data_IF_874522918377
#
_entry.id   IF_874522918377
#
_cell.length_a   1.000
_cell.length_b   1.000
_cell.length_c   1.000
_cell.angle_alpha   90.00
_cell.angle_beta   90.00
_cell.angle_gamma   90.00
#
_symmetry.space_group_name_H-M   'P 1'
#
loop_
_entity.id
_entity.type
_entity.pdbx_description
1 polymer ?
#
# COMPACT_ATOMS: atom_id res chain seq x y z
N UNK A 1 -10.91 -0.12 26.92
CA UNK A 1 -10.20 1.24 26.86
C UNK A 1 -11.97 1.70 26.74
N UNK A 2 -11.64 2.81 27.29
CA UNK A 2 -12.96 4.06 27.14
C UNK A 2 -12.68 5.15 26.10
N UNK A 3 -13.41 5.80 25.24
CA UNK A 3 -12.94 6.80 24.48
C UNK A 3 -12.27 7.80 24.44
N UNK A 4 -12.76 8.06 25.76
CA UNK A 4 -12.32 9.85 26.74
C UNK A 4 -11.10 9.34 26.81
N UNK A 5 -10.14 8.41 27.25
CA UNK A 5 -8.64 8.22 27.19
C UNK A 5 -7.77 8.22 26.38
N UNK A 6 -8.71 7.62 24.64
CA UNK A 6 -8.00 8.21 23.38
C UNK A 6 -7.43 9.23 23.35
N UNK A 7 -8.58 10.32 23.42
CA UNK A 7 -9.00 11.65 23.04
C UNK A 7 -8.19 12.38 24.24
N UNK A 8 -7.80 12.24 25.70
CA UNK A 8 -7.01 12.51 26.38
C UNK A 8 -5.69 12.13 25.99
N UNK A 9 -5.01 11.25 25.65
CA UNK A 9 -4.18 10.81 25.55
C UNK A 9 -3.45 11.30 24.17
N UNK A 10 -4.34 11.80 23.38
CA UNK A 10 -3.43 11.97 22.42
C UNK A 10 -3.38 13.94 22.22
N UNK A 11 -4.34 14.17 23.37
CA UNK A 11 -4.25 16.05 24.13
C UNK A 11 -2.92 15.99 24.59
N UNK A 12 -2.54 14.97 25.51
CA UNK A 12 -1.78 14.86 26.77
C UNK A 12 -0.40 14.98 26.14
N UNK A 13 -0.12 13.34 24.51
CA UNK A 13 0.50 12.95 23.74
C UNK A 13 1.15 14.23 22.50
N UNK A 14 0.26 15.45 22.31
CA UNK A 14 0.55 16.19 21.47
C UNK A 14 0.47 15.49 19.86
N UNK A 15 -0.21 14.57 19.40
CA UNK A 15 -0.03 13.69 18.61
C UNK A 15 -0.81 14.39 17.49
N UNK A 16 -0.84 14.53 16.60
CA UNK A 16 -1.86 15.00 15.32
C UNK A 16 -2.77 13.97 15.13
N UNK A 17 -2.37 12.52 14.95
CA UNK A 17 -2.82 11.45 15.09
C UNK A 17 -3.28 10.23 15.59
N UNK A 18 -4.38 9.55 16.14
CA UNK A 18 -4.54 8.44 16.66
C UNK A 18 -5.26 7.44 15.74
N UNK A 19 -4.40 6.15 16.27
CA UNK A 19 -4.58 5.14 14.87
C UNK A 19 -5.38 3.98 16.32
N UNK A 20 -7.04 3.75 16.57
CA UNK A 20 -7.26 2.75 17.41
C UNK A 20 -7.43 1.17 16.63
N UNK A 21 -6.93 0.50 16.66
CA UNK A 21 -7.03 -1.14 16.85
C UNK A 21 -7.96 -1.91 17.58
N UNK A 22 -8.62 -2.49 16.79
CA UNK A 22 -9.37 -3.71 17.23
C UNK A 22 -11.11 -2.96 17.32
N UNK A 23 -11.49 -2.38 16.65
CA UNK A 23 -13.17 -1.60 16.96
C UNK A 23 -13.63 -3.06 16.33
N UNK A 24 -14.43 -3.99 16.81
CA UNK A 24 -15.20 -4.80 16.73
C UNK A 24 -16.48 -4.27 16.19
N UNK A 25 -17.34 -4.77 14.87
CA UNK A 25 -18.48 -4.44 13.89
C UNK A 25 -19.27 -4.09 14.26
N UNK A 26 -19.59 -4.11 15.83
CA UNK A 26 -21.04 -3.97 16.46
C UNK A 26 -20.72 -2.63 17.03
N UNK A 27 -19.90 -1.97 17.49
CA UNK A 27 -19.16 -0.83 18.30
C UNK A 27 -19.04 0.06 16.92
N UNK A 28 -18.32 -0.63 16.07
CA UNK A 28 -17.58 0.70 14.99
C UNK A 28 -18.29 1.08 14.51
N UNK A 29 -19.82 1.36 13.91
CA UNK A 29 -20.87 2.39 13.62
C UNK A 29 -20.72 3.76 15.03
N UNK A 30 -21.08 3.28 16.17
CA UNK A 30 -21.32 3.88 17.20
C UNK A 30 -20.22 4.50 18.03
N UNK A 31 -18.81 3.94 17.24
CA UNK A 31 -17.48 4.67 17.78
C UNK A 31 -17.26 5.91 17.06
N UNK A 32 -17.83 5.48 15.60
CA UNK A 32 -17.28 6.86 14.85
C UNK A 32 -18.12 7.64 14.51
N UNK A 33 -19.41 7.91 14.62
CA UNK A 33 -20.51 9.14 15.01
C UNK A 33 -19.63 10.45 15.86
N UNK A 34 -18.81 9.55 16.56
CA UNK A 34 -18.13 10.84 18.09
C UNK A 34 -17.16 11.39 17.46
N UNK A 35 -16.97 10.97 16.63
CA UNK A 35 -15.27 11.48 15.96
C UNK A 35 -15.03 11.83 14.69
N UNK A 36 -15.25 13.43 14.00
CA UNK A 36 -14.44 14.04 12.75
C UNK A 36 -13.00 13.42 12.88
N UNK A 37 -12.28 13.55 11.25
CA UNK A 37 -11.64 13.28 11.29
C UNK A 37 -10.07 12.26 11.95
N UNK A 38 -10.79 11.36 11.46
CA UNK A 38 -9.17 10.34 12.24
C UNK A 38 -8.88 9.36 11.10
N UNK A 39 -7.88 8.53 11.09
CA UNK A 39 -7.49 7.57 10.30
C UNK A 39 -7.76 5.99 11.00
N UNK A 40 -8.23 5.56 9.70
CA UNK A 40 -8.80 3.89 9.95
C UNK A 40 -7.49 3.04 9.32
N UNK A 41 -7.10 1.72 10.31
CA UNK A 41 -6.28 1.14 9.56
C UNK A 41 -7.33 -0.71 9.13
N UNK A 42 -7.44 -0.17 7.78
CA UNK A 42 -8.55 -1.95 7.55
C UNK A 42 -8.03 -3.23 7.41
N UNK A 43 -7.62 -3.78 8.56
CA UNK A 43 -7.33 -5.27 8.44
C UNK A 43 -7.95 -6.29 7.42
N UNK A 44 -7.52 -6.47 5.95
CA UNK A 44 -7.76 -7.84 5.20
C UNK A 44 -8.22 -8.82 5.90
N UNK A 45 -9.31 -9.47 6.38
CA UNK A 45 -8.97 -10.89 7.15
C UNK A 45 -9.05 -10.64 9.12
N UNK A 46 -9.54 -8.92 8.89
CA UNK A 46 -10.02 -8.73 10.53
C UNK A 46 -11.12 -9.09 10.91
N UNK A 47 -11.84 -8.44 11.93
CA UNK A 47 -13.25 -8.65 12.34
C UNK A 47 -13.44 -7.42 11.95
N UNK A 48 -12.79 -6.63 11.17
CA UNK A 48 -13.19 -5.03 11.03
C UNK A 48 -13.75 -5.26 9.34
N UNK A 49 -15.52 -4.68 9.42
CA UNK A 49 -15.69 -4.73 7.99
C UNK A 49 -15.02 -4.09 7.59
N UNK A 50 -15.18 -4.17 5.62
CA UNK A 50 -14.50 -3.54 5.10
C UNK A 50 -15.35 -2.98 4.02
N UNK A 51 -15.55 -1.36 4.58
CA UNK A 51 -16.15 -0.40 4.29
C UNK A 51 -15.84 0.00 2.83
N UNK A 52 -16.93 0.71 2.46
CA UNK A 52 -16.81 1.39 1.04
C UNK A 52 -15.87 2.51 1.09
N UNK A 53 -14.97 3.01 0.39
CA UNK A 53 -14.16 4.82 0.69
C UNK A 53 -15.44 5.37 0.86
N UNK A 54 -16.86 5.79 0.02
CA UNK A 54 -17.47 6.66 0.06
C UNK A 54 -18.58 6.69 1.74
N UNK A 55 -19.12 5.04 2.22
CA UNK A 55 -19.37 4.87 3.26
C UNK A 55 -18.52 5.33 4.39
N UNK A 56 -17.05 5.29 4.16
CA UNK A 56 -16.18 5.98 5.54
C UNK A 56 -16.04 7.47 5.60
N UNK A 57 -15.69 8.14 4.17
CA UNK A 57 -15.99 9.60 4.02
C UNK A 57 -17.15 10.39 4.52
N UNK A 58 -18.80 9.45 4.39
CA UNK A 58 -19.83 9.78 5.21
C UNK A 58 -19.53 9.90 6.49
N UNK A 59 -18.96 9.07 6.90
CA UNK A 59 -18.65 8.38 8.66
C UNK A 59 -17.78 9.84 9.00
N UNK A 60 -16.70 10.27 8.10
CA UNK A 60 -15.76 11.17 8.75
C UNK A 60 -14.41 11.13 8.66
N UNK A 61 -13.65 10.00 7.93
CA UNK A 61 -12.53 10.02 7.71
C UNK A 61 -11.64 10.27 6.78
N UNK A 62 -11.10 10.72 7.14
CA UNK A 62 -9.95 11.79 6.32
C UNK A 62 -8.68 10.58 4.89
N UNK A 63 -8.37 9.74 6.56
CA UNK A 63 -6.79 8.73 5.46
C UNK A 63 -7.47 7.06 6.08
N UNK A 64 -7.25 6.34 5.29
CA UNK A 64 -7.46 5.16 5.05
C UNK A 64 -6.29 4.11 4.82
N UNK A 65 -5.69 3.50 5.92
CA UNK A 65 -4.30 2.74 5.51
C UNK A 65 -4.70 1.25 4.95
N UNK A 66 -3.89 0.78 4.23
CA UNK A 66 -4.29 -0.52 3.71
C UNK A 66 -2.66 -1.30 4.01
N UNK A 67 -2.33 -1.22 4.99
CA UNK A 67 -0.63 -1.96 4.99
C UNK A 67 -0.26 -3.16 4.86
N UNK A 68 -1.22 -4.12 4.46
CA UNK A 68 -1.52 -5.64 4.30
C UNK A 68 -1.82 -5.86 2.89
N UNK A 69 -2.62 -5.16 2.21
CA UNK A 69 -3.67 -5.27 0.85
C UNK A 69 -1.85 -5.57 -0.29
N UNK A 70 -0.84 -4.63 -0.02
CA UNK A 70 0.13 -4.94 -1.40
C UNK A 70 0.75 -6.21 -1.00
N UNK A 71 0.90 -6.09 0.19
CA UNK A 71 1.94 -7.33 0.60
C UNK A 71 1.19 -8.73 0.45
N UNK A 72 -0.02 -8.72 0.87
CA UNK A 72 -1.03 -10.06 0.52
C UNK A 72 -1.04 -10.52 -1.26
N UNK A 73 -1.21 -9.21 -2.20
CA UNK A 73 -1.18 -9.19 -3.44
C UNK A 73 0.35 -10.02 -3.91
N UNK A 74 1.53 -9.41 -3.26
CA UNK A 74 2.53 -9.83 -4.20
C UNK A 74 2.87 -11.06 -3.22
N UNK A 75 2.53 -11.84 -2.15
CA UNK A 75 2.83 -12.63 -1.66
C UNK A 75 2.33 -14.03 -2.42
N UNK A 76 0.67 -13.45 -2.72
CA UNK A 76 0.14 -14.09 -4.01
C UNK A 76 0.54 -14.55 -5.51
N UNK A 77 1.34 -13.32 -5.79
CA UNK A 77 1.90 -13.46 -7.29
C UNK A 77 3.12 -14.26 -7.26
N UNK A 78 3.94 -14.17 -6.07
CA UNK A 78 5.06 -14.71 -6.09
C UNK A 78 5.04 -16.36 -6.01
N UNK A 79 3.50 -16.99 -4.90
CA UNK A 79 3.63 -18.11 -5.25
C UNK A 79 3.16 -18.40 -6.10
N UNK A 80 2.53 -18.00 -6.88
CA UNK A 80 1.81 -18.43 -8.36
C UNK A 80 2.91 -18.43 -9.31
N UNK A 81 4.00 -17.65 -9.56
CA UNK A 81 5.05 -17.78 -10.42
C UNK A 81 6.13 -18.91 -9.90
N UNK A 82 6.33 -19.19 -8.56
CA UNK A 82 6.83 -20.32 -8.17
C UNK A 82 6.52 -21.57 -8.58
N UNK A 83 5.08 -21.80 -8.39
CA UNK A 83 4.22 -22.56 -8.66
C UNK A 83 4.37 -23.23 -10.37
N UNK A 84 4.44 -22.23 -11.07
CA UNK A 84 4.58 -22.03 -12.54
C UNK A 84 6.52 -23.19 -13.12
N UNK A 85 6.85 -21.99 -12.49
CA UNK A 85 8.31 -22.35 -12.48
C UNK A 85 8.52 -23.91 -12.13
N UNK A 86 8.21 -24.14 -10.85
CA UNK A 86 8.29 -25.81 -10.49
C UNK A 86 7.73 -26.46 -11.60
N UNK A 87 6.74 -26.57 -12.32
CA UNK A 87 6.00 -27.59 -13.54
C UNK A 87 7.12 -26.87 -14.45
N UNK A 88 8.19 -26.03 -14.60
CA UNK A 88 8.32 -26.22 -16.08
C UNK A 88 8.24 -25.08 -17.18
N UNK A 89 6.97 -23.85 -16.49
CA UNK A 89 5.91 -23.19 -17.13
C UNK A 89 6.51 -22.24 -16.59
N UNK A 90 6.15 -21.03 -17.52
CA UNK A 90 6.56 -19.97 -17.17
C UNK A 90 4.85 -18.92 -16.50
N UNK A 91 4.94 -18.01 -15.41
CA UNK A 91 4.10 -17.45 -14.81
C UNK A 91 3.02 -17.01 -16.01
N UNK A 92 1.80 -16.91 -15.14
CA UNK A 92 0.40 -16.60 -16.86
C UNK A 92 1.25 -15.41 -16.99
N UNK A 93 1.34 -14.61 -18.57
CA UNK A 93 1.68 -13.92 -18.99
C UNK A 93 0.83 -12.69 -18.97
N UNK A 94 -0.76 -13.00 -18.70
CA UNK A 94 -1.57 -11.95 -18.17
C UNK A 94 -0.96 -11.11 -17.01
N UNK A 95 -0.11 -11.62 -16.02
CA UNK A 95 0.25 -11.52 -14.67
C UNK A 95 1.92 -11.36 -14.93
N UNK A 96 2.81 -11.08 -15.51
CA UNK A 96 4.12 -10.43 -15.73
C UNK A 96 3.71 -9.11 -16.55
N UNK A 97 4.23 -8.08 -16.01
CA UNK A 97 4.62 -6.62 -17.09
C UNK A 97 5.83 -6.94 -17.47
N UNK A 98 5.50 -6.23 -19.15
CA UNK A 98 6.11 -5.84 -19.81
C UNK A 98 7.73 -5.93 -19.57
N UNK A 99 8.45 -6.27 -20.47
CA UNK A 99 10.09 -5.59 -19.90
C UNK A 99 10.40 -4.36 -20.05
N UNK A 100 10.16 -3.82 -20.99
CA UNK A 100 9.45 -2.24 -20.90
C UNK A 100 8.82 -1.76 -19.65
N UNK A 101 7.85 -1.85 -19.30
CA UNK A 101 7.04 -1.66 -18.15
C UNK A 101 7.63 -1.77 -16.63
N UNK A 102 9.06 -2.84 -17.07
CA UNK A 102 9.64 -3.38 -15.32
C UNK A 102 10.80 -2.10 -15.50
N UNK A 103 11.10 -1.89 -16.75
CA UNK A 103 12.13 -0.82 -16.90
C UNK A 103 11.92 0.91 -16.10
N UNK A 104 10.88 1.12 -17.18
CA UNK A 104 9.61 1.70 -16.38
C UNK A 104 9.66 2.31 -14.98
N UNK A 105 8.95 0.99 -14.47
CA UNK A 105 9.04 1.01 -13.18
C UNK A 105 10.45 1.22 -12.18
N UNK A 106 11.20 1.21 -12.49
CA UNK A 106 12.26 0.60 -11.92
C UNK A 106 12.93 2.60 -12.20
N UNK A 107 12.84 3.06 -12.81
CA UNK A 107 13.12 4.87 -13.28
C UNK A 107 14.32 4.62 -14.37
N UNK A 108 14.25 3.80 -15.07
CA UNK A 108 15.72 3.50 -15.75
C UNK A 108 15.74 4.86 -17.07
N UNK A 109 14.30 5.38 -17.77
CA UNK A 109 14.50 6.58 -17.91
C UNK A 109 14.98 7.65 -17.57
N UNK A 110 15.11 8.13 -16.14
CA UNK A 110 15.05 9.11 -15.18
C UNK A 110 16.74 8.87 -15.19
N UNK A 111 17.22 7.51 -14.80
CA UNK A 111 18.56 7.37 -14.72
C UNK A 111 19.41 7.90 -15.97
N UNK A 112 19.07 7.42 -17.27
CA UNK A 112 19.55 7.85 -18.69
C UNK A 112 19.77 8.95 -19.00
N UNK A 113 18.47 10.23 -18.78
CA UNK A 113 18.41 11.28 -18.85
C UNK A 113 19.50 12.09 -17.58
N UNK A 114 19.66 11.06 -16.97
CA UNK A 114 21.00 12.11 -15.79
C UNK A 114 22.43 11.83 -16.33
N UNK A 115 22.62 10.14 -17.00
CA UNK A 115 23.72 9.79 -17.55
C UNK A 115 24.40 10.73 -18.66
N UNK A 116 23.35 10.86 -19.62
CA UNK A 116 23.71 12.12 -20.66
C UNK A 116 23.88 13.50 -20.30
N UNK A 117 23.97 13.93 -18.83
CA UNK A 117 24.60 14.92 -18.24
C UNK A 117 26.16 15.33 -17.99
N UNK A 118 26.32 13.79 -17.40
CA UNK A 118 28.10 13.23 -17.27
C UNK A 118 28.97 12.40 -18.28
N UNK A 119 28.33 12.20 -19.41
CA UNK A 119 28.41 11.39 -20.77
C UNK A 119 29.82 12.54 -21.07
N UNK A 120 31.23 12.25 -20.24
CA UNK A 120 32.12 12.77 -20.81
C UNK A 120 32.70 11.94 -22.71
N UNK A 121 33.48 12.52 -23.45
CA UNK A 121 33.48 11.51 -24.65
C UNK A 121 34.60 10.91 -24.74
N UNK A 122 34.08 10.05 -24.03
CA UNK A 122 34.91 8.42 -24.56
C UNK A 122 34.37 7.80 -25.13
N UNK A 123 35.26 6.75 -26.27
CA UNK A 123 34.20 6.43 -26.89
C UNK A 123 33.56 5.02 -26.69
N UNK A 124 31.87 5.43 -27.03
CA UNK A 124 30.76 3.93 -27.37
C UNK A 124 31.34 3.24 -27.21
N UNK A 125 31.81 2.00 -26.20
CA UNK A 125 31.74 0.75 -26.19
C UNK A 125 30.28 0.28 -26.07
N UNK A 126 29.76 -0.09 -27.49
CA UNK A 126 28.17 -0.61 -27.11
C UNK A 126 27.96 -2.13 -26.43
N UNK A 127 27.21 -1.42 -25.07
CA UNK A 127 26.55 -2.56 -24.06
C UNK A 127 25.31 -2.74 -25.01
N UNK A 128 25.13 -3.72 -26.24
CA UNK A 128 23.95 -4.22 -26.53
C UNK A 128 23.63 -5.60 -25.08
N UNK A 129 22.73 -5.31 -24.54
CA UNK A 129 22.28 -6.60 -23.74
C UNK A 129 21.07 -6.44 -23.75
#
# INVERSE_FOLDING_TARGET
MRIKDAIDAREESGSDIVIVARTDSRHFVRFLHCFQKWPICLKEGGKTPILNLIELEEIGFEIVCYPLSLIGVSIRAMKDALTAIKCGCLPPLASLPSFDEITETLGFNAYYEEEKRYGTSTSQRDFQR
#
